data_IF_819896818128
#
_entry.id   IF_819896818128
#
_cell.length_a   1.000
_cell.length_b   1.000
_cell.length_c   1.000
_cell.angle_alpha   90.00
_cell.angle_beta   90.00
_cell.angle_gamma   90.00
#
_symmetry.space_group_name_H-M   'P 1'
#
loop_
_entity.id
_entity.type
_entity.pdbx_description
1 polymer ?
#
# COMPACT_ATOMS: atom_id res chain seq x y z
N UNK A 1 -16.02 -2.59 -19.27
CA UNK A 1 -14.32 -1.84 -18.95
C UNK A 1 -14.64 -0.72 -18.90
N UNK A 2 -14.64 -0.06 -20.26
CA UNK A 2 -14.98 1.32 -20.94
C UNK A 2 -16.32 1.86 -20.10
N UNK A 3 -17.26 1.38 -20.05
CA UNK A 3 -18.77 1.91 -19.63
C UNK A 3 -18.37 1.77 -17.97
N UNK A 4 -17.99 0.63 -17.23
CA UNK A 4 -17.43 1.12 -15.66
C UNK A 4 -16.62 2.50 -15.90
N UNK A 5 -15.25 2.11 -16.51
CA UNK A 5 -14.83 3.58 -16.25
C UNK A 5 -15.03 4.74 -15.96
N UNK A 6 -16.24 4.85 -17.31
CA UNK A 6 -17.03 6.46 -17.01
C UNK A 6 -18.23 6.64 -16.29
N UNK A 7 -18.45 5.37 -15.67
CA UNK A 7 -19.50 5.78 -14.62
C UNK A 7 -18.68 5.27 -13.33
N UNK A 8 -17.61 5.41 -13.19
CA UNK A 8 -16.55 5.52 -12.36
C UNK A 8 -15.88 7.17 -12.09
N UNK A 9 -16.00 7.92 -13.73
CA UNK A 9 -15.09 8.94 -13.52
C UNK A 9 -16.23 9.91 -13.25
N UNK A 10 -17.69 9.72 -13.67
CA UNK A 10 -18.71 10.66 -13.62
C UNK A 10 -19.18 10.41 -12.27
N UNK A 11 -18.90 9.31 -11.54
CA UNK A 11 -19.28 9.67 -10.11
C UNK A 11 -17.93 10.32 -9.20
N UNK A 12 -16.68 9.74 -9.67
CA UNK A 12 -15.54 10.68 -9.12
C UNK A 12 -15.44 11.91 -8.83
N UNK A 13 -16.28 12.85 -10.57
CA UNK A 13 -16.71 13.80 -10.55
C UNK A 13 -17.38 14.62 -9.72
N UNK A 14 -18.11 13.51 -9.10
CA UNK A 14 -19.09 14.47 -8.20
C UNK A 14 -18.58 14.94 -7.16
N UNK A 15 -17.30 13.95 -6.18
CA UNK A 15 -16.56 14.01 -5.21
C UNK A 15 -16.04 15.61 -5.18
N UNK A 16 -15.95 16.14 -4.00
CA UNK A 16 -14.83 17.27 -3.25
C UNK A 16 -13.70 16.46 -3.67
N UNK A 17 -12.74 17.41 -4.73
CA UNK A 17 -11.28 17.03 -4.65
C UNK A 17 -10.93 16.58 -3.42
N UNK A 18 -10.84 17.13 -2.31
CA UNK A 18 -10.45 16.65 -1.24
C UNK A 18 -10.62 15.27 -0.59
N UNK A 19 -12.03 14.92 -0.74
CA UNK A 19 -12.17 13.02 -0.29
C UNK A 19 -11.21 12.32 -1.70
N UNK A 20 -11.28 12.38 -2.64
CA UNK A 20 -10.31 11.92 -3.57
C UNK A 20 -8.51 11.72 -2.74
N UNK A 21 -8.10 13.19 -2.43
CA UNK A 21 -6.65 12.94 -1.70
C UNK A 21 -6.66 12.33 -1.02
N UNK A 22 -7.83 12.06 0.02
CA UNK A 22 -7.78 11.06 1.33
C UNK A 22 -8.14 9.68 1.04
N UNK A 23 -9.13 9.62 0.08
CA UNK A 23 -9.48 8.31 -0.17
C UNK A 23 -8.54 7.44 -0.88
N UNK A 24 -7.91 8.15 -1.86
CA UNK A 24 -6.97 7.43 -2.80
C UNK A 24 -5.97 6.58 -2.21
N UNK A 25 -5.41 6.98 -1.16
CA UNK A 25 -4.52 6.13 -0.07
C UNK A 25 -4.92 4.92 0.62
N UNK A 26 -5.98 5.03 0.70
CA UNK A 26 -7.38 3.97 1.16
C UNK A 26 -7.30 3.13 0.47
N UNK A 27 -7.59 3.53 -0.64
CA UNK A 27 -8.02 2.39 -1.65
C UNK A 27 -6.51 1.37 -2.09
N UNK A 28 -5.66 2.01 -2.44
CA UNK A 28 -4.68 1.86 -2.59
C UNK A 28 -3.58 0.58 -1.75
N UNK A 29 -4.01 0.58 -0.47
CA UNK A 29 -3.81 0.31 0.80
C UNK A 29 -4.42 -1.27 0.43
N UNK A 30 -5.67 -0.88 0.68
CA UNK A 30 -6.31 -1.88 0.38
C UNK A 30 -6.80 -3.02 -0.52
N UNK A 31 -6.31 -2.11 -1.62
CA UNK A 31 -6.28 -2.95 -2.79
C UNK A 31 -4.91 -3.94 -2.49
N UNK A 32 -3.88 -3.43 -2.45
CA UNK A 32 -2.74 -4.30 -1.58
C UNK A 32 -3.00 -5.44 -1.13
N UNK A 33 -3.67 -5.32 -0.10
CA UNK A 33 -4.46 -6.12 1.01
C UNK A 33 -4.85 -7.51 0.52
N UNK A 34 -6.25 -6.94 -0.32
CA UNK A 34 -7.14 -8.13 -0.96
C UNK A 34 -6.20 -8.64 -1.95
N UNK A 35 -4.92 -7.97 -3.05
CA UNK A 35 -4.03 -8.52 -3.65
C UNK A 35 -3.26 -9.83 -2.52
N UNK A 36 -2.96 -9.72 -1.72
CA UNK A 36 -2.13 -10.41 -1.15
C UNK A 36 -3.10 -11.04 -0.30
N UNK A 37 -4.23 -11.21 -0.23
CA UNK A 37 -5.20 -12.43 0.60
C UNK A 37 -5.28 -12.96 -0.50
N UNK A 38 -5.30 -13.14 -1.41
CA UNK A 38 -5.67 -14.01 -2.73
C UNK A 38 -4.54 -14.40 -2.62
N UNK A 39 -3.34 -13.65 -3.27
CA UNK A 39 -1.89 -14.09 -3.76
C UNK A 39 -1.24 -15.08 -2.86
N UNK A 40 -1.42 -14.71 -1.36
CA UNK A 40 -0.82 -15.12 -0.25
C UNK A 40 -0.79 -16.75 -0.23
N UNK A 41 -1.66 -17.50 -0.24
CA UNK A 41 -1.96 -19.10 -0.38
C UNK A 41 -2.03 -19.32 1.37
N UNK A 42 -2.02 -20.50 1.87
CA UNK A 42 -2.56 -21.12 2.89
C UNK A 42 -1.91 -20.39 3.85
N UNK A 43 -0.82 -19.61 3.77
CA UNK A 43 0.04 -19.06 5.15
C UNK A 43 -0.76 -17.46 4.88
N UNK A 44 -1.55 -17.13 5.00
CA UNK A 44 -2.64 -16.05 4.61
C UNK A 44 -2.27 -15.12 6.06
N UNK A 45 -1.54 -13.78 5.86
CA UNK A 45 -1.28 -13.34 7.17
C UNK A 45 -2.92 -13.00 8.21
N UNK A 46 -2.52 -13.07 9.43
CA UNK A 46 -3.45 -12.84 10.20
C UNK A 46 -4.43 -11.74 10.33
N UNK A 47 -5.37 -11.59 10.52
CA UNK A 47 -6.19 -10.58 10.16
C UNK A 47 -5.94 -9.39 10.97
N UNK A 48 -5.16 -9.54 12.09
CA UNK A 48 -3.91 -8.30 13.00
C UNK A 48 -2.82 -7.94 11.86
N UNK A 49 -2.21 -8.76 11.21
CA UNK A 49 -1.53 -8.28 10.39
C UNK A 49 -1.79 -7.82 9.28
N UNK A 50 -2.72 -7.92 8.38
CA UNK A 50 -3.62 -7.67 7.35
C UNK A 50 -4.04 -6.10 8.13
N UNK A 51 -4.78 -5.84 9.21
CA UNK A 51 -4.92 -4.84 9.78
C UNK A 51 -3.72 -3.97 9.89
N UNK A 52 -2.48 -4.20 10.72
CA UNK A 52 -1.53 -3.36 10.67
C UNK A 52 -0.84 -2.70 9.17
N UNK A 53 -0.68 -3.78 8.51
CA UNK A 53 -0.25 -3.29 6.89
C UNK A 53 -0.80 -2.41 6.30
N UNK A 54 -2.33 -2.78 6.67
CA UNK A 54 -3.89 -1.37 5.94
C UNK A 54 -3.40 -0.03 6.10
N UNK A 55 -3.18 -0.36 7.78
CA UNK A 55 -2.79 1.23 8.18
C UNK A 55 -1.42 2.07 7.38
N UNK A 56 -0.76 1.12 7.55
CA UNK A 56 0.66 1.56 7.42
C UNK A 56 0.64 1.68 6.05
N UNK A 57 0.41 1.05 4.86
CA UNK A 57 -0.01 1.55 3.50
C UNK A 57 -0.71 3.00 3.43
N UNK A 58 -2.08 3.02 4.13
CA UNK A 58 -2.63 4.10 4.28
C UNK A 58 -2.02 5.35 4.44
N UNK A 59 -1.62 5.58 5.62
CA UNK A 59 -0.21 6.34 6.05
C UNK A 59 0.49 6.48 5.28
N UNK A 60 1.12 5.70 4.69
CA UNK A 60 2.77 5.53 3.92
C UNK A 60 1.96 6.20 2.19
N UNK A 61 0.62 6.19 2.31
CA UNK A 61 0.19 6.74 0.62
C UNK A 61 -0.19 8.41 0.98
N UNK A 62 -0.81 8.46 2.04
CA UNK A 62 -1.51 9.95 2.71
C UNK A 62 -0.06 11.04 2.73
N UNK A 63 0.28 10.82 2.97
CA UNK A 63 1.88 10.91 3.40
C UNK A 63 2.97 11.24 2.36
N UNK A 64 3.25 10.57 1.90
CA UNK A 64 3.84 10.03 0.51
C UNK A 64 3.60 10.22 -0.52
N UNK A 65 2.25 10.52 -1.03
CA UNK A 65 1.39 11.00 -2.07
C UNK A 65 1.67 12.71 -2.17
N UNK A 66 1.36 13.37 -1.04
CA UNK A 66 1.21 14.89 -1.58
C UNK A 66 3.07 15.11 -1.27
N UNK A 67 3.80 14.62 -0.54
CA UNK A 67 5.53 14.91 -0.78
C UNK A 67 6.07 14.49 -2.23
N UNK A 68 5.22 13.51 -2.73
CA UNK A 68 6.54 12.59 -4.31
C UNK A 68 5.34 13.47 -5.13
N UNK A 69 4.42 14.29 -5.38
CA UNK A 69 3.66 14.67 -6.30
C UNK A 69 4.42 15.64 -7.48
N UNK A 70 5.05 16.61 -6.63
CA UNK A 70 5.56 17.60 -7.65
C UNK A 70 7.28 17.03 -8.03
N UNK A 71 7.69 15.72 -7.30
CA UNK A 71 8.56 14.93 -7.64
C UNK A 71 8.15 14.06 -9.12
N UNK A 72 7.47 13.55 -9.56
CA UNK A 72 6.73 12.87 -10.27
C UNK A 72 5.85 13.57 -11.71
N UNK A 73 5.64 14.93 -11.20
CA UNK A 73 4.82 15.65 -12.18
C UNK A 73 3.47 14.93 -12.13
N UNK A 74 2.70 14.56 -11.39
CA UNK A 74 1.24 13.79 -10.99
C UNK A 74 0.13 14.24 -10.40
N UNK A 75 -0.84 13.56 -10.44
CA UNK A 75 -1.77 14.17 -9.10
C UNK A 75 -1.64 13.86 -7.59
N UNK A 76 -1.51 14.28 -6.67
CA UNK A 76 -1.26 13.82 -5.28
C UNK A 76 -2.05 12.60 -4.82
N UNK A 77 -3.47 12.42 -5.49
CA UNK A 77 -3.91 11.32 -5.08
C UNK A 77 -3.61 10.20 -5.86
N UNK A 78 -3.19 10.41 -7.06
CA UNK A 78 -2.63 8.98 -8.38
C UNK A 78 -1.09 8.94 -7.78
N UNK A 79 -0.41 9.21 -7.15
CA UNK A 79 0.96 8.97 -6.19
C UNK A 79 0.68 8.36 -5.03
N UNK A 80 -0.57 8.89 -4.10
CA UNK A 80 -0.83 8.54 -2.42
C UNK A 80 -1.75 7.04 -3.06
N UNK A 81 -2.13 6.87 -3.51
CA UNK A 81 -2.60 5.31 -4.22
C UNK A 81 -1.51 4.55 -4.04
N UNK A 82 -0.96 4.85 -5.45
CA UNK A 82 1.03 3.88 -5.45
C UNK A 82 1.02 3.64 -4.27
N UNK A 83 1.55 4.91 -3.72
CA UNK A 83 2.34 5.02 -2.47
C UNK A 83 1.85 4.15 -1.11
N UNK A 84 0.61 4.01 -1.42
CA UNK A 84 -0.62 2.64 -0.58
C UNK A 84 -0.43 1.80 -0.35
N UNK A 85 -0.45 1.26 -1.87
CA UNK A 85 -0.40 0.09 -2.62
C UNK A 85 1.42 -0.30 -2.25
N UNK A 86 2.32 0.34 -2.55
CA UNK A 86 3.99 0.42 -2.29
C UNK A 86 4.21 0.46 -0.65
N UNK A 87 3.62 0.71 0.12
CA UNK A 87 4.14 1.13 1.58
C UNK A 87 4.07 -0.65 2.47
N UNK A 88 3.07 -0.85 1.90
CA UNK A 88 2.74 -2.64 2.19
C UNK A 88 3.77 -3.35 1.49
N UNK A 89 4.22 -3.20 -0.08
CA UNK A 89 5.34 -4.06 -0.88
C UNK A 89 6.53 -3.90 0.14
N UNK A 90 6.74 -2.64 0.41
CA UNK A 90 8.39 -2.40 0.84
C UNK A 90 8.41 -3.28 2.60
N UNK A 91 7.29 -3.21 3.53
CA UNK A 91 7.07 -3.85 4.60
C UNK A 91 7.49 -4.96 4.08
N UNK A 92 6.92 -5.94 3.35
CA UNK A 92 6.50 -7.31 3.05
C UNK A 92 8.16 -7.62 2.53
N UNK A 93 8.85 -6.59 1.31
CA UNK A 93 10.07 -7.19 1.03
C UNK A 93 11.14 -7.01 1.83
N UNK A 94 10.97 -5.35 2.90
CA UNK A 94 11.91 -5.04 3.67
C UNK A 94 12.01 -5.65 5.19
N UNK A 95 10.96 -6.51 6.07
CA UNK A 95 11.11 -7.34 6.64
C UNK A 95 11.36 -8.63 6.35
N UNK A 96 11.35 -9.23 5.58
CA UNK A 96 11.88 -10.75 4.53
C UNK A 96 13.75 -10.75 4.96
N UNK A 97 13.98 -9.42 3.94
CA UNK A 97 15.18 -9.05 4.26
C UNK A 97 15.92 -8.85 5.24
N UNK A 98 15.53 -8.09 6.06
CA UNK A 98 15.84 -7.51 7.92
C UNK A 98 15.65 -9.07 8.52
N UNK A 99 15.03 -9.62 8.37
CA UNK A 99 14.90 -11.07 9.01
C UNK A 99 15.85 -11.78 8.92
N UNK A 100 16.12 -12.06 7.98
CA UNK A 100 17.09 -12.99 6.77
C UNK A 100 18.42 -11.97 7.32
N UNK A 101 18.95 -11.06 7.23
CA UNK A 101 19.82 -10.23 7.82
C UNK A 101 20.17 -10.51 9.39
N UNK A 102 18.90 -10.62 10.12
CA UNK A 102 19.08 -10.61 11.76
C UNK A 102 19.64 -12.43 11.92
N UNK A 103 19.16 -13.26 11.29
CA UNK A 103 19.41 -14.84 11.32
C UNK A 103 20.52 -14.67 10.56
N UNK A 104 21.14 -14.55 9.79
CA UNK A 104 21.97 -14.82 9.31
C UNK A 104 23.32 -13.81 9.42
N UNK A 105 22.94 -13.67 10.62
CA UNK A 105 24.30 -12.28 11.21
C UNK A 105 25.39 -13.32 12.00
N UNK A 106 26.99 -13.31 11.81
CA UNK A 106 27.35 -14.02 13.03
C UNK A 106 27.43 -13.59 14.50
N UNK A 107 26.87 -14.66 14.88
CA UNK A 107 26.35 -14.07 16.50
C UNK A 107 25.00 -14.39 16.76
N UNK A 108 24.00 -14.35 15.50
CA UNK A 108 22.53 -14.81 16.00
C UNK A 108 22.01 -15.73 16.16
N UNK A 109 20.81 -15.77 17.13
CA UNK A 109 20.42 -16.73 17.69
C UNK A 109 20.10 -17.85 16.78
N UNK A 110 20.08 -18.32 15.73
CA UNK A 110 20.79 -19.38 14.77
C UNK A 110 21.66 -19.72 13.69
N UNK A 111 22.71 -19.11 14.36
CA UNK A 111 23.99 -19.74 14.10
C UNK A 111 24.64 -20.27 14.79
N UNK A 112 24.82 -21.66 14.63
CA UNK A 112 25.91 -22.68 15.67
C UNK A 112 27.25 -22.17 16.15
#
# INVERSE_FOLDING_TARGET
MNEFLQELATALNGFPPILIVLLAPFCGSLAACIVVGIAGGPDADSPGKIAGQFVVGWLAGAFGGPLLAPIFNAPAYTIGFVAGASGYWGIKVYLKKKQDEILNKPGGPGNP
#
